data_IF_564852697094
#
_entry.id   IF_564852697094
#
_cell.length_a   1.000
_cell.length_b   1.000
_cell.length_c   1.000
_cell.angle_alpha   90.00
_cell.angle_beta   90.00
_cell.angle_gamma   90.00
#
_symmetry.space_group_name_H-M   'P 1'
#
loop_
_entity.id
_entity.type
_entity.pdbx_description
1 polymer ?
#
# COMPACT_ATOMS: atom_id res chain seq x y z
N UNK A 1 30.11 -12.80 22.22
CA UNK A 1 29.32 -11.87 21.58
C UNK A 1 28.64 -10.76 23.05
N UNK A 2 28.80 -9.57 23.16
CA UNK A 2 28.66 -8.47 23.77
C UNK A 2 27.28 -7.66 23.94
N UNK A 3 26.34 -7.87 24.73
CA UNK A 3 25.05 -7.31 24.37
C UNK A 3 25.01 -5.78 24.42
N UNK A 4 24.84 -5.25 23.34
CA UNK A 4 24.89 -3.65 22.96
C UNK A 4 23.38 -2.69 24.00
N UNK A 5 22.71 -3.64 24.10
CA UNK A 5 21.59 -3.06 25.22
C UNK A 5 20.20 -2.88 24.24
N UNK A 6 19.32 -2.32 24.88
CA UNK A 6 17.97 -2.48 24.12
C UNK A 6 18.11 -1.72 22.73
N UNK A 7 17.61 -1.97 21.57
CA UNK A 7 17.85 -1.37 20.65
C UNK A 7 16.36 -0.62 20.58
N UNK A 8 16.68 0.98 20.14
CA UNK A 8 15.66 1.56 19.82
C UNK A 8 15.58 2.10 18.85
N UNK A 9 16.10 1.40 17.13
CA UNK A 9 15.79 2.17 15.95
C UNK A 9 16.48 0.84 15.25
N UNK A 10 15.76 0.24 14.23
CA UNK A 10 16.63 -0.43 12.94
C UNK A 10 16.71 -0.24 11.93
N UNK A 11 17.13 0.38 10.65
CA UNK A 11 16.75 0.30 9.95
C UNK A 11 16.21 1.51 9.38
N UNK A 12 15.90 2.19 9.76
CA UNK A 12 14.61 3.69 10.16
C UNK A 12 13.42 3.37 10.99
N UNK A 13 13.08 1.91 11.51
CA UNK A 13 12.15 1.60 11.96
C UNK A 13 12.66 1.88 13.82
N UNK A 14 11.44 2.32 14.40
CA UNK A 14 11.95 2.53 15.55
C UNK A 14 10.81 1.79 16.24
N UNK A 15 11.50 0.98 17.54
CA UNK A 15 11.16 0.31 18.37
C UNK A 15 10.88 0.70 19.59
N UNK A 16 9.63 0.39 20.27
CA UNK A 16 9.41 0.87 21.54
C UNK A 16 8.79 -0.02 22.25
N UNK A 17 9.75 -0.32 23.43
CA UNK A 17 9.27 -1.76 24.45
C UNK A 17 7.75 -0.69 25.05
N UNK A 18 6.72 -1.92 25.39
CA UNK A 18 6.20 -1.64 26.33
C UNK A 18 6.50 -1.67 27.71
N UNK A 19 5.33 -1.59 29.29
CA UNK A 19 5.81 -1.79 30.23
C UNK A 19 5.37 -3.40 30.45
N UNK A 20 4.36 -3.81 29.88
CA UNK A 20 4.01 -5.65 29.66
C UNK A 20 4.99 -6.32 28.91
N UNK A 21 6.42 -5.28 28.95
CA UNK A 21 7.06 -6.44 28.05
C UNK A 21 6.84 -6.63 26.24
N UNK A 22 5.83 -5.58 25.77
CA UNK A 22 5.34 -5.89 24.67
C UNK A 22 6.32 -5.16 23.26
N UNK A 23 6.82 -5.48 22.42
CA UNK A 23 7.54 -4.46 21.41
C UNK A 23 6.87 -4.25 20.66
N UNK A 24 6.70 -2.48 20.23
CA UNK A 24 5.84 -1.83 19.20
C UNK A 24 7.36 -1.62 18.08
N UNK A 25 6.99 -1.94 16.89
CA UNK A 25 7.77 -1.42 15.75
C UNK A 25 6.91 -0.86 14.75
N UNK A 26 7.49 0.64 14.76
CA UNK A 26 6.73 1.89 14.24
C UNK A 26 7.47 2.83 13.04
N UNK A 27 7.26 3.55 12.18
CA UNK A 27 7.85 4.29 11.57
C UNK A 27 7.63 5.69 11.22
N UNK A 28 7.13 6.48 12.64
CA UNK A 28 6.41 7.77 12.35
C UNK A 28 7.04 8.43 11.27
N UNK A 29 8.50 8.94 11.61
CA UNK A 29 9.05 9.56 11.22
C UNK A 29 9.66 9.54 9.60
N UNK A 30 9.39 8.61 9.13
CA UNK A 30 9.38 8.31 7.81
C UNK A 30 7.74 8.40 7.10
N UNK A 31 7.16 8.06 7.93
CA UNK A 31 5.77 8.76 7.41
C UNK A 31 5.28 10.20 7.43
N UNK A 32 6.21 10.77 8.40
CA UNK A 32 6.37 12.59 8.14
C UNK A 32 6.97 12.88 7.09
N UNK A 33 8.01 12.28 6.66
CA UNK A 33 9.12 12.50 6.08
C UNK A 33 8.65 12.85 4.42
N UNK A 34 8.00 11.40 4.32
CA UNK A 34 7.44 10.52 2.63
C UNK A 34 6.03 11.61 2.84
N UNK A 35 4.98 12.32 3.41
CA UNK A 35 4.36 13.01 3.72
C UNK A 35 4.32 14.36 2.95
N UNK A 36 5.70 15.06 3.59
CA UNK A 36 6.18 15.83 3.47
C UNK A 36 6.79 15.75 1.39
N UNK A 37 7.61 14.77 1.56
CA UNK A 37 7.93 14.63 0.00
C UNK A 37 7.37 15.20 -0.84
N UNK A 38 6.25 14.50 -0.89
CA UNK A 38 4.84 14.46 -2.06
C UNK A 38 4.00 15.57 -1.76
N UNK A 39 4.14 16.80 -0.82
CA UNK A 39 3.46 17.60 -0.13
C UNK A 39 2.17 17.48 0.15
N UNK A 40 2.03 15.86 0.99
CA UNK A 40 0.36 15.56 2.03
C UNK A 40 0.67 15.80 3.44
N UNK A 41 1.42 16.86 3.80
CA UNK A 41 1.83 16.84 5.25
C UNK A 41 0.56 17.82 6.23
N UNK A 42 -0.55 18.79 5.12
CA UNK A 42 -1.16 18.91 5.44
C UNK A 42 -2.75 18.63 5.08
N UNK A 43 -2.51 17.16 4.35
CA UNK A 43 -3.91 16.64 3.91
C UNK A 43 -4.87 16.46 4.86
N UNK A 44 -5.98 16.44 4.90
CA UNK A 44 -7.45 15.56 5.54
C UNK A 44 -6.93 14.25 5.58
N UNK A 45 -7.16 13.61 7.10
CA UNK A 45 -7.28 12.49 7.18
C UNK A 45 -8.24 11.69 6.75
N UNK A 46 -8.03 10.28 6.14
CA UNK A 46 -9.32 9.32 5.72
C UNK A 46 -9.30 7.86 6.41
N UNK A 47 -10.08 7.41 6.60
CA UNK A 47 -10.37 6.36 7.56
C UNK A 47 -10.24 5.26 6.46
N UNK A 48 -10.38 5.14 5.45
CA UNK A 48 -9.82 4.02 4.60
C UNK A 48 -8.88 4.50 3.54
N UNK A 49 -7.65 3.41 3.46
CA UNK A 49 -6.52 3.54 2.33
C UNK A 49 -7.24 3.68 0.92
N UNK A 50 -8.35 2.20 0.37
CA UNK A 50 -8.68 2.45 -0.64
C UNK A 50 -10.48 3.41 -0.34
N UNK A 51 -10.78 3.54 -1.88
CA UNK A 51 -12.16 4.20 -2.19
C UNK A 51 -13.10 2.92 -2.89
N UNK A 52 -14.05 1.99 -2.08
CA UNK A 52 -14.44 0.81 -2.42
C UNK A 52 -15.42 1.01 -3.47
N UNK A 53 -15.89 2.57 -3.85
CA UNK A 53 -16.81 2.98 -4.88
C UNK A 53 -15.97 3.51 -5.93
N UNK A 54 -14.54 2.78 -6.34
CA UNK A 54 -13.49 3.61 -7.73
C UNK A 54 -13.39 2.52 -8.18
N UNK A 55 -13.79 1.89 -9.12
CA UNK A 55 -12.93 0.92 -9.83
C UNK A 55 -11.63 1.63 -10.58
N UNK A 56 -10.41 1.39 -10.52
CA UNK A 56 -9.08 2.05 -11.13
C UNK A 56 -9.58 0.94 -12.29
N UNK A 57 -9.06 1.09 -13.80
CA UNK A 57 -8.83 0.56 -14.97
C UNK A 57 -7.97 0.97 -15.48
N UNK A 58 -7.48 0.35 -16.66
CA UNK A 58 -6.23 0.97 -17.73
C UNK A 58 -7.41 1.35 -18.70
N UNK A 59 -6.55 2.60 -19.39
CA UNK A 59 -7.28 3.36 -20.52
C UNK A 59 -6.33 4.19 -21.61
N UNK A 60 -5.90 3.59 -22.31
CA UNK A 60 -5.00 4.36 -23.03
C UNK A 60 -5.20 5.59 -23.69
N UNK A 61 -6.80 5.72 -23.24
CA UNK A 61 -7.26 7.53 -24.12
C UNK A 61 -7.02 8.26 -22.60
N UNK A 62 -6.75 7.95 -21.45
CA UNK A 62 -7.01 8.40 -20.29
C UNK A 62 -5.34 9.44 -20.44
N UNK A 63 -5.33 10.42 -19.66
CA UNK A 63 -4.08 11.57 -19.81
C UNK A 63 -3.31 10.63 -18.62
N UNK A 64 -2.25 10.50 -19.13
CA UNK A 64 -0.99 9.92 -18.41
C UNK A 64 -0.75 11.51 -17.33
N UNK A 65 0.03 11.03 -15.84
CA UNK A 65 0.05 11.64 -14.88
C UNK A 65 1.69 12.26 -15.25
N UNK A 66 1.96 13.43 -14.63
CA UNK A 66 2.66 14.27 -14.99
C UNK A 66 3.47 13.90 -12.60
N UNK A 67 3.19 13.33 -12.31
CA UNK A 67 3.86 13.09 -11.12
C UNK A 67 5.04 11.68 -11.13
N UNK A 68 5.73 11.77 -9.78
CA UNK A 68 6.45 10.77 -9.06
C UNK A 68 5.70 9.51 -8.45
N UNK A 69 5.02 8.87 -9.85
CA UNK A 69 4.44 7.80 -9.24
C UNK A 69 5.11 6.74 -9.01
N UNK A 70 6.20 6.43 -9.65
CA UNK A 70 6.91 5.28 -9.51
C UNK A 70 7.67 5.43 -7.73
N UNK A 71 8.07 6.22 -7.45
CA UNK A 71 8.71 6.72 -6.11
C UNK A 71 7.60 6.79 -5.17
N UNK A 72 6.47 6.89 -5.49
CA UNK A 72 5.65 7.45 -4.13
C UNK A 72 5.24 5.66 -3.96
N UNK A 73 4.83 4.95 -5.09
CA UNK A 73 4.73 3.60 -4.45
C UNK A 73 5.81 2.89 -4.02
N UNK A 74 7.18 3.05 -4.33
CA UNK A 74 8.05 2.38 -3.55
C UNK A 74 8.43 2.84 -2.10
N UNK A 75 8.22 4.23 -1.65
CA UNK A 75 8.20 4.68 -0.34
C UNK A 75 6.43 4.15 0.52
N UNK A 76 5.74 3.95 -0.42
CA UNK A 76 4.89 3.52 0.75
C UNK A 76 4.88 1.70 0.75
N UNK A 77 5.35 1.08 -0.50
CA UNK A 77 6.06 -0.44 -0.14
C UNK A 77 6.65 -0.77 0.72
N UNK A 78 7.88 0.66 1.16
CA UNK A 78 8.97 0.40 2.45
C UNK A 78 7.72 0.22 4.14
N UNK A 79 7.10 1.04 3.58
CA UNK A 79 6.38 1.01 5.07
C UNK A 79 5.39 -0.18 5.47
N UNK A 80 4.40 -0.39 3.78
CA UNK A 80 3.72 -2.01 4.22
C UNK A 80 4.12 -2.93 4.51
N UNK A 81 6.02 -2.85 3.98
CA UNK A 81 6.40 -4.40 4.04
C UNK A 81 6.98 -4.17 5.86
N UNK A 82 7.60 -3.23 6.34
CA UNK A 82 8.05 -3.05 7.11
C UNK A 82 7.34 -2.94 8.59
N UNK A 83 6.37 -2.42 8.34
CA UNK A 83 5.10 -1.61 9.89
C UNK A 83 4.11 -1.96 9.84
N UNK A 84 3.31 -1.35 7.91
CA UNK A 84 2.02 -0.90 7.78
C UNK A 84 1.65 -1.89 6.86
N UNK A 85 1.53 -3.14 7.57
CA UNK A 85 0.34 -4.40 6.61
C UNK A 85 -0.64 -3.87 6.18
N UNK A 86 -1.55 -3.26 7.06
CA UNK A 86 -2.56 -2.36 6.71
C UNK A 86 -2.85 -1.81 5.68
N UNK A 87 -2.21 -1.35 4.70
CA UNK A 87 -1.84 -0.69 3.73
C UNK A 87 -1.68 -1.83 2.27
N UNK A 88 -1.09 -3.07 2.51
CA UNK A 88 -0.70 -3.62 1.87
C UNK A 88 -1.16 -3.86 0.54
N UNK A 89 -2.44 -4.13 0.69
CA UNK A 89 -3.99 -4.38 -0.50
C UNK A 89 -3.56 -2.87 -1.41
N UNK A 90 -3.89 -1.89 -0.37
CA UNK A 90 -4.14 -0.48 -1.42
C UNK A 90 -2.71 -0.37 -2.45
N UNK A 91 -1.53 -0.39 -1.40
CA UNK A 91 -0.23 -0.27 -2.19
C UNK A 91 -0.02 -1.65 -3.69
N UNK A 92 -0.23 -2.77 -3.11
CA UNK A 92 -0.88 -4.13 -3.93
C UNK A 92 -1.71 -3.25 -5.62
N UNK A 93 -2.86 -2.79 -4.95
CA UNK A 93 -3.90 -2.58 -6.34
C UNK A 93 -2.58 -1.60 -6.70
N UNK A 94 -2.17 -0.55 -6.42
CA UNK A 94 -1.75 0.58 -7.55
C UNK A 94 -0.65 0.19 -7.76
N UNK A 95 0.24 -0.15 -7.23
CA UNK A 95 1.37 -0.90 -7.88
C UNK A 95 1.45 -1.44 -8.96
N UNK A 96 0.01 -1.78 -9.75
CA UNK A 96 -0.37 -2.73 -11.14
C UNK A 96 -0.01 -1.78 -12.27
N UNK A 97 -0.41 0.15 -12.29
CA UNK A 97 -0.45 0.98 -12.68
C UNK A 97 0.93 1.77 -13.12
N UNK A 98 1.97 0.99 -12.72
CA UNK A 98 3.50 1.48 -12.68
C UNK A 98 4.02 1.94 -13.92
N UNK A 99 3.77 1.44 -15.19
CA UNK A 99 4.15 1.53 -16.39
C UNK A 99 3.39 2.66 -17.26
N UNK A 100 2.26 2.91 -16.89
CA UNK A 100 1.40 3.63 -17.34
C UNK A 100 0.18 4.30 -16.73
N UNK A 101 0.98 5.20 -15.42
CA UNK A 101 0.13 5.72 -14.60
C UNK A 101 -0.86 6.78 -15.05
N UNK A 102 -2.07 6.95 -14.68
CA UNK A 102 -3.09 7.70 -14.66
C UNK A 102 -3.83 9.26 -13.93
N UNK A 103 -4.24 9.95 -14.09
CA UNK A 103 -4.59 10.74 -12.81
C UNK A 103 -5.31 10.21 -11.80
N UNK A 104 -6.41 9.26 -12.04
CA UNK A 104 -7.03 8.60 -11.27
C UNK A 104 -6.17 7.66 -10.17
N UNK A 105 -5.64 6.76 -11.06
CA UNK A 105 -4.28 6.16 -10.06
C UNK A 105 -3.41 7.28 -8.96
N UNK A 106 -3.33 8.51 -9.32
CA UNK A 106 -2.35 9.12 -8.57
C UNK A 106 -3.51 10.08 -7.60
N UNK A 107 -4.53 9.92 -8.04
CA UNK A 107 -5.83 10.20 -6.90
C UNK A 107 -5.70 8.93 -5.89
N UNK A 108 -5.70 7.78 -6.55
CA UNK A 108 -5.83 6.48 -5.08
C UNK A 108 -4.28 6.53 -4.51
N UNK A 109 -3.20 6.80 -4.88
CA UNK A 109 -1.63 6.98 -4.53
C UNK A 109 -2.00 8.30 -3.23
N UNK A 110 -2.82 9.34 -3.50
CA UNK A 110 -3.25 10.44 -2.77
C UNK A 110 -3.92 10.14 -1.13
N UNK A 111 -4.86 9.08 -1.76
CA UNK A 111 -5.66 8.66 -0.71
C UNK A 111 -5.18 7.85 0.57
N UNK A 112 -3.96 7.23 0.30
CA UNK A 112 -3.04 6.11 0.64
C UNK A 112 -2.52 7.25 1.79
N UNK A 113 -1.76 8.33 1.54
CA UNK A 113 -1.23 9.24 1.83
C UNK A 113 -1.82 10.00 3.10
N UNK A 114 -3.01 10.47 2.34
CA UNK A 114 -4.47 10.43 3.77
C UNK A 114 -4.80 10.13 4.44
N UNK A 115 -4.58 8.66 4.67
CA UNK A 115 -4.82 7.40 5.49
C UNK A 115 -3.59 7.76 6.01
N UNK A 116 -2.54 7.58 5.57
CA UNK A 116 -1.11 7.87 6.67
C UNK A 116 -1.44 9.01 7.39
N UNK A 117 -1.55 10.07 6.88
CA UNK A 117 -1.65 11.24 8.01
C UNK A 117 -2.73 11.08 9.06
N UNK A 118 -3.85 10.23 9.08
CA UNK A 118 -4.96 9.91 10.14
C UNK A 118 -4.33 9.19 11.13
N UNK A 119 -3.06 7.95 10.56
CA UNK A 119 -2.74 7.39 11.35
C UNK A 119 -0.99 6.88 11.45
N UNK A 120 -0.64 8.06 11.39
CA UNK A 120 1.10 8.04 11.93
C UNK A 120 1.44 7.11 12.96
N UNK A 121 0.84 6.98 13.62
CA UNK A 121 1.55 6.35 15.32
C UNK A 121 1.15 4.60 14.73
N UNK A 122 0.62 4.19 13.95
CA UNK A 122 0.31 2.84 13.94
C UNK A 122 1.73 2.18 13.82
N UNK A 123 1.72 0.55 14.02
CA UNK A 123 2.86 -0.01 14.22
C UNK A 123 2.36 -1.32 14.39
N UNK A 124 3.32 -2.35 14.60
CA UNK A 124 3.51 -3.86 14.73
C UNK A 124 3.06 -4.01 16.08
N UNK A 125 2.73 -4.58 16.86
CA UNK A 125 2.65 -4.76 18.43
C UNK A 125 2.85 -5.93 18.72
N UNK A 126 3.96 -6.41 19.19
CA UNK A 126 4.85 -7.78 19.46
C UNK A 126 4.21 -8.03 20.96
N UNK A 127 3.70 -8.35 21.51
CA UNK A 127 2.81 -9.29 23.12
C UNK A 127 3.53 -10.68 23.27
N UNK A 128 4.25 -10.71 24.85
CA UNK A 128 4.76 -11.76 25.44
C UNK A 128 3.44 -12.71 25.59
N UNK A 129 3.42 -13.77 24.86
CA UNK A 129 2.19 -14.60 25.45
C UNK A 129 2.22 -16.20 24.86
N UNK A 130 2.04 -16.86 25.98
CA UNK A 130 1.86 -18.45 25.66
C UNK A 130 1.25 -19.08 24.91
N UNK A 131 0.37 -18.92 24.15
CA UNK A 131 -0.80 -18.93 23.74
C UNK A 131 -0.56 -18.03 22.12
N UNK A 132 -0.43 -18.96 21.02
CA UNK A 132 -0.88 -18.35 19.95
C UNK A 132 -1.77 -18.01 19.34
N UNK A 133 -2.75 -17.52 19.30
CA UNK A 133 -4.34 -17.18 18.77
C UNK A 133 -4.04 -16.82 17.34
N UNK A 134 -3.36 -17.64 16.29
CA UNK A 134 -3.65 -16.60 14.97
C UNK A 134 -4.49 -16.82 14.36
N UNK A 135 -5.48 -15.96 13.85
CA UNK A 135 -6.78 -16.26 13.09
C UNK A 135 -6.85 -15.17 11.90
N UNK A 136 -6.30 -15.89 10.52
CA UNK A 136 -6.47 -15.28 9.46
C UNK A 136 -7.35 -15.11 8.45
N UNK A 137 -8.38 -14.03 8.09
CA UNK A 137 -9.29 -14.05 7.51
C UNK A 137 -8.57 -13.49 5.86
N UNK A 138 -8.78 -14.52 4.72
CA UNK A 138 -8.50 -13.80 3.43
C UNK A 138 -9.68 -13.95 2.66
N UNK A 139 -9.74 -12.76 1.87
CA UNK A 139 -10.72 -12.74 0.80
C UNK A 139 -10.45 -12.65 -0.67
N UNK A 140 -10.79 -13.07 -1.06
CA UNK A 140 -10.28 -13.44 -2.99
C UNK A 140 -10.88 -12.96 -3.39
N UNK A 141 -10.50 -12.12 -3.93
CA UNK A 141 -11.63 -11.29 -5.03
C UNK A 141 -10.84 -11.55 -7.04
N UNK A 142 -10.19 -12.34 -6.92
CA UNK A 142 -9.82 -12.06 -8.50
C UNK A 142 -10.42 -12.44 -9.25
N UNK A 143 -11.77 -12.72 -9.96
CA UNK A 143 -12.84 -12.69 -10.26
C UNK A 143 -13.65 -11.17 -10.70
N UNK A 144 -13.13 -10.63 -9.42
CA UNK A 144 -13.50 -8.72 -10.00
C UNK A 144 -12.78 -8.18 -10.68
N UNK A 145 -11.70 -8.23 -11.01
CA UNK A 145 -10.75 -7.50 -11.74
C UNK A 145 -11.14 -6.83 -13.03
N UNK A 146 -11.46 -6.17 -13.15
CA UNK A 146 -11.26 -5.43 -14.64
C UNK A 146 -10.50 -5.64 -15.34
N UNK A 147 -9.49 -5.19 -15.11
CA UNK A 147 -7.99 -4.85 -15.83
C UNK A 147 -7.78 -6.13 -16.55
N UNK A 148 -7.54 -7.37 -15.96
CA UNK A 148 -7.27 -9.12 -16.52
C UNK A 148 -9.11 -8.95 -17.84
N UNK A 149 -10.20 -9.26 -17.27
CA UNK A 149 -11.31 -9.42 -18.30
C UNK A 149 -11.59 -8.82 -19.29
N UNK A 150 -10.35 -7.26 -19.52
CA UNK A 150 -10.00 -7.07 -21.13
C UNK A 150 -9.03 -7.62 -21.61
N UNK A 151 -8.46 -8.11 -20.99
CA UNK A 151 -6.82 -8.86 -21.83
C UNK A 151 -7.48 -10.47 -22.23
N UNK A 152 -8.08 -11.03 -21.78
CA UNK A 152 -8.87 -12.05 -21.62
C UNK A 152 -9.83 -12.42 -22.95
N UNK A 153 -10.76 -11.04 -22.90
CA UNK A 153 -11.61 -10.76 -23.61
C UNK A 153 -11.21 -10.11 -25.05
N UNK A 154 -10.32 -9.54 -24.90
CA UNK A 154 -9.26 -8.95 -26.58
C UNK A 154 -8.32 -10.27 -27.08
N UNK A 155 -8.08 -11.12 -26.18
CA UNK A 155 -7.33 -12.76 -26.71
C UNK A 155 -7.96 -13.38 -27.48
N UNK A 156 -9.63 -13.91 -26.64
CA UNK A 156 -11.05 -14.96 -27.48
C UNK A 156 -11.07 -14.21 -28.43
N UNK A 157 -11.39 -12.87 -28.40
CA UNK A 157 -11.99 -11.74 -29.73
C UNK A 157 -11.40 -12.31 -31.28
N UNK A 158 -9.95 -12.10 -30.94
CA UNK A 158 -8.45 -12.06 -31.96
C UNK A 158 -8.39 -13.50 -32.29
N UNK A 159 -8.57 -14.27 -31.01
CA UNK A 159 -8.80 -16.02 -31.52
C UNK A 159 -9.96 -16.46 -32.30
N UNK A 160 -11.18 -15.75 -32.27
CA UNK A 160 -12.22 -16.27 -32.45
C UNK A 160 -12.30 -15.96 -34.09
N UNK A 161 -11.88 -14.65 -34.60
CA UNK A 161 -11.69 -14.04 -36.19
C UNK A 161 -10.78 -14.94 -36.85
N UNK A 162 -9.66 -15.19 -36.19
CA UNK A 162 -8.22 -16.21 -36.93
C UNK A 162 -9.11 -17.59 -37.27
N UNK A 163 -9.89 -18.00 -37.28
CA UNK A 163 -10.46 -19.23 -37.50
C UNK A 163 -11.79 -19.38 -38.34
N UNK A 164 -11.73 -17.93 -39.14
CA UNK A 164 -12.66 -18.15 -40.07
C UNK A 164 -12.17 -17.11 -41.43
N UNK A 165 -11.03 -17.36 -41.97
CA UNK A 165 -10.32 -17.25 -42.98
C UNK A 165 -9.62 -18.48 -43.57
#
# INVERSE_FOLDING_TARGET
MTDSGKCAFVLGIELVDGPDGSVTMCQRRYVDDILKRFAMDECKAVVSPVDMSTRLVPSDAATKVNAPFREAVGALMHLMTATRPDIAYAVGYVSRFMENPQEEHWVAVKRIFRYLQGTKTHGICFKPGNKIDFRGYSDADWAGDLADRNELGQQEAVKRVAVYE
#
